data_IF_809492219846
#
_entry.id   IF_809492219846
#
_cell.length_a   1.000
_cell.length_b   1.000
_cell.length_c   1.000
_cell.angle_alpha   90.00
_cell.angle_beta   90.00
_cell.angle_gamma   90.00
#
_symmetry.space_group_name_H-M   'P 1'
#
loop_
_entity.id
_entity.type
_entity.pdbx_description
1 polymer ?
#
# COMPACT_ATOMS: atom_id res chain seq x y z
N UNK A 1 -25.34 26.62 34.99
CA UNK A 1 -24.10 25.52 35.14
C UNK A 1 -24.12 24.78 33.73
N UNK A 2 -25.01 23.84 33.35
CA UNK A 2 -25.33 22.99 32.69
C UNK A 2 -24.83 22.62 31.05
N UNK A 3 -25.46 23.78 30.62
CA UNK A 3 -25.70 24.06 29.27
C UNK A 3 -24.29 24.45 28.56
N UNK A 4 -23.38 25.76 29.61
CA UNK A 4 -22.14 25.85 29.46
C UNK A 4 -20.96 24.51 29.19
N UNK A 5 -21.14 23.77 30.15
CA UNK A 5 -20.68 22.41 29.97
C UNK A 5 -20.57 21.85 28.90
N UNK A 6 -22.17 21.62 28.01
CA UNK A 6 -22.28 21.11 26.93
C UNK A 6 -22.11 22.09 25.76
N UNK A 7 -21.64 23.15 25.50
CA UNK A 7 -21.23 23.84 24.95
C UNK A 7 -19.55 23.56 24.17
N UNK A 8 -19.18 23.50 25.62
CA UNK A 8 -17.39 23.97 25.84
C UNK A 8 -17.23 22.33 25.71
N UNK A 9 -17.48 20.89 25.64
CA UNK A 9 -17.85 19.81 25.18
C UNK A 9 -17.83 19.69 23.73
N UNK A 10 -19.17 20.06 23.46
CA UNK A 10 -19.39 20.20 21.84
C UNK A 10 -18.34 21.23 21.34
N UNK A 11 -17.77 21.90 21.37
CA UNK A 11 -16.22 22.72 21.06
C UNK A 11 -15.00 21.88 20.53
N UNK A 12 -14.71 21.00 22.19
CA UNK A 12 -13.82 19.98 22.33
C UNK A 12 -13.72 18.82 21.17
N UNK A 13 -14.82 18.35 21.17
CA UNK A 13 -14.69 17.47 20.17
C UNK A 13 -14.83 17.75 18.69
N UNK A 14 -15.24 19.15 18.59
CA UNK A 14 -15.31 19.37 16.98
C UNK A 14 -13.90 19.34 16.52
N UNK A 15 -12.91 19.71 17.38
CA UNK A 15 -11.45 19.69 16.59
C UNK A 15 -10.75 18.69 16.76
N UNK A 16 -10.99 17.13 17.11
CA UNK A 16 -10.96 15.54 16.71
C UNK A 16 -11.14 15.44 15.74
N UNK A 17 -10.92 16.34 14.48
CA UNK A 17 -11.26 16.14 12.92
C UNK A 17 -9.80 16.04 12.96
N UNK A 18 -9.25 13.97 13.01
CA UNK A 18 -7.92 14.13 12.92
C UNK A 18 -8.29 13.33 10.92
N UNK A 19 -8.04 14.66 10.33
CA UNK A 19 -7.56 14.54 9.04
C UNK A 19 -6.27 14.01 8.68
N UNK A 20 -6.50 12.20 8.41
CA UNK A 20 -5.48 11.64 8.09
C UNK A 20 -5.84 11.77 6.65
N UNK A 21 -4.29 12.88 6.73
CA UNK A 21 -3.99 13.15 4.64
C UNK A 21 -3.52 11.36 4.72
N UNK A 22 -4.82 11.10 3.61
CA UNK A 22 -4.10 9.78 3.03
C UNK A 22 -2.77 9.46 2.45
N UNK A 23 -2.11 8.78 3.18
CA UNK A 23 -0.42 8.73 2.40
C UNK A 23 -0.93 8.10 1.12
N UNK A 24 -0.83 8.43 0.09
CA UNK A 24 -0.52 7.52 -0.85
C UNK A 24 0.25 6.86 -1.13
N UNK A 25 0.06 5.63 -1.24
CA UNK A 25 0.62 3.85 -1.31
C UNK A 25 1.74 4.28 -2.52
N UNK A 26 2.63 4.06 -1.98
CA UNK A 26 3.90 4.13 -2.87
C UNK A 26 4.76 2.48 -2.82
N UNK A 27 5.32 1.94 -3.23
CA UNK A 27 5.94 0.68 -4.02
C UNK A 27 7.28 1.08 -3.40
N UNK A 28 7.83 2.08 -4.20
CA UNK A 28 9.15 2.27 -3.46
C UNK A 28 9.15 2.56 -2.10
N UNK A 29 10.48 1.54 -1.61
CA UNK A 29 10.65 1.85 -0.18
C UNK A 29 9.77 1.45 0.70
N UNK A 30 8.46 0.71 0.69
CA UNK A 30 7.67 -0.07 1.49
C UNK A 30 7.91 -0.97 1.81
N UNK A 31 7.36 -1.07 3.42
CA UNK A 31 7.68 -2.27 4.31
C UNK A 31 6.87 -3.45 3.83
N UNK A 32 7.06 -5.00 4.33
CA UNK A 32 6.22 -5.73 4.10
C UNK A 32 4.83 -5.88 4.76
N UNK A 33 5.08 -5.00 6.02
CA UNK A 33 3.31 -4.38 6.88
C UNK A 33 2.84 -3.97 6.12
N UNK A 34 3.38 -2.68 5.31
CA UNK A 34 3.04 -1.34 4.68
C UNK A 34 2.09 -2.26 3.10
N UNK A 35 2.90 -3.69 2.57
CA UNK A 35 2.52 -4.21 1.67
C UNK A 35 1.12 -5.33 2.06
N UNK A 36 1.51 -5.63 3.05
CA UNK A 36 0.07 -6.31 3.61
C UNK A 36 -0.90 -5.62 4.21
N UNK A 37 -0.78 -4.27 4.82
CA UNK A 37 -1.95 -3.67 5.16
C UNK A 37 -2.34 -2.88 3.40
N UNK A 38 -2.28 -2.59 2.24
CA UNK A 38 -2.48 -2.45 0.92
C UNK A 38 -3.15 -3.35 0.46
N UNK A 39 -2.94 -4.53 0.41
CA UNK A 39 -3.34 -6.39 0.51
C UNK A 39 -4.96 -5.79 1.06
N UNK A 40 -4.99 -6.03 2.14
CA UNK A 40 -6.12 -6.16 3.06
C UNK A 40 -7.15 -4.76 2.89
N UNK A 41 -6.39 -3.92 2.44
CA UNK A 41 -7.33 -2.51 1.62
C UNK A 41 -7.63 -2.52 0.41
N UNK A 42 -7.28 -3.79 -0.46
CA UNK A 42 -7.18 -3.74 -2.20
C UNK A 42 -6.80 -2.69 -2.43
N UNK A 43 -5.80 -2.26 -2.10
CA UNK A 43 -4.84 -0.70 -2.69
C UNK A 43 -4.01 -1.12 -3.64
N UNK A 44 -3.35 -2.76 -3.06
CA UNK A 44 -2.12 -3.46 -3.98
C UNK A 44 -3.31 -4.93 -4.63
N UNK A 45 -2.33 -6.10 -5.71
CA UNK A 45 -2.65 -6.73 -5.42
C UNK A 45 -1.13 -7.90 -5.78
N UNK A 46 -1.43 -8.93 -5.45
CA UNK A 46 -0.48 -9.55 -6.04
C UNK A 46 0.28 -9.84 -7.51
N UNK A 47 -1.13 -9.36 -8.30
CA UNK A 47 -0.28 -9.35 -9.48
C UNK A 47 0.05 -7.89 -9.85
N UNK A 48 -0.39 -6.60 -9.47
CA UNK A 48 0.09 -5.52 -9.68
C UNK A 48 1.20 -5.66 -8.96
N UNK A 49 1.57 -5.85 -7.66
CA UNK A 49 3.21 -6.20 -7.04
C UNK A 49 4.00 -6.81 -8.17
N UNK A 50 3.93 -7.79 -9.12
CA UNK A 50 4.64 -8.76 -9.44
C UNK A 50 5.00 -7.91 -10.85
N UNK A 51 4.08 -7.10 -11.63
CA UNK A 51 4.66 -6.45 -12.92
C UNK A 51 4.85 -5.34 -12.32
N UNK A 52 4.83 -4.30 -11.47
CA UNK A 52 5.72 -3.37 -11.04
C UNK A 52 7.46 -4.04 -10.96
N UNK A 53 7.74 -5.06 -10.07
CA UNK A 53 8.72 -5.65 -10.07
C UNK A 53 9.07 -6.08 -11.60
N UNK A 54 8.49 -6.40 -12.56
CA UNK A 54 8.74 -7.04 -13.82
C UNK A 54 9.57 -6.03 -14.59
N UNK A 55 8.92 -4.74 -14.38
CA UNK A 55 8.85 -3.41 -14.67
C UNK A 55 10.27 -2.94 -14.41
N UNK A 56 10.32 -3.00 -13.34
CA UNK A 56 12.12 -2.29 -13.07
C UNK A 56 12.68 -3.50 -13.25
N UNK A 57 12.53 -4.49 -13.17
CA UNK A 57 13.77 -6.04 -14.02
C UNK A 57 13.93 -5.33 -15.30
N UNK A 58 13.34 -5.25 -15.99
CA UNK A 58 13.29 -4.84 -17.12
C UNK A 58 14.54 -3.86 -17.78
N UNK A 59 13.95 -2.81 -17.00
CA UNK A 59 14.76 -1.58 -17.08
C UNK A 59 15.85 -1.58 -16.69
N UNK A 60 16.16 -1.86 -15.81
CA UNK A 60 17.36 -2.10 -14.71
C UNK A 60 18.35 -3.10 -14.74
N UNK A 61 17.90 -4.01 -15.33
CA UNK A 61 18.35 -5.66 -15.71
C UNK A 61 20.09 -5.27 -16.74
N UNK A 62 19.91 -4.97 -17.29
CA UNK A 62 20.74 -4.38 -18.77
C UNK A 62 22.08 -3.84 -17.96
N UNK A 63 21.64 -3.06 -17.27
CA UNK A 63 22.90 -1.93 -16.81
C UNK A 63 23.48 -2.98 -15.09
N UNK A 64 22.48 -3.60 -14.45
CA UNK A 64 22.67 -3.87 -13.05
C UNK A 64 23.02 -5.06 -13.10
N UNK A 65 22.82 -5.77 -14.05
CA UNK A 65 23.12 -7.12 -13.88
C UNK A 65 22.74 -8.24 -13.08
N UNK A 66 21.84 -7.88 -12.40
CA UNK A 66 21.66 -8.81 -10.82
C UNK A 66 20.72 -9.92 -10.82
N UNK A 67 19.63 -10.05 -12.00
CA UNK A 67 18.87 -11.34 -12.00
C UNK A 67 19.67 -12.19 -13.04
N UNK A 68 19.49 -13.41 -12.60
CA UNK A 68 20.02 -13.85 -13.99
C UNK A 68 18.58 -14.35 -14.88
N UNK A 69 17.55 -15.09 -14.72
CA UNK A 69 16.45 -15.54 -15.23
C UNK A 69 15.16 -14.60 -14.49
N UNK A 70 14.30 -14.58 -15.04
CA UNK A 70 12.49 -14.70 -14.29
C UNK A 70 11.94 -15.54 -14.54
N UNK A 71 11.11 -16.11 -13.44
CA UNK A 71 10.20 -17.18 -13.58
C UNK A 71 8.90 -16.88 -14.31
N UNK A 72 8.80 -17.57 -15.53
CA UNK A 72 7.74 -17.63 -16.82
C UNK A 72 6.18 -17.08 -15.73
N UNK A 73 6.61 -18.32 -14.71
CA UNK A 73 5.11 -18.14 -13.97
C UNK A 73 4.81 -17.43 -12.77
N UNK A 74 5.46 -16.41 -12.70
CA UNK A 74 5.61 -15.48 -11.85
C UNK A 74 3.87 -14.50 -12.39
N UNK A 75 3.36 -14.20 -13.47
CA UNK A 75 2.38 -13.59 -13.10
C UNK A 75 0.95 -14.48 -12.44
N UNK A 76 1.40 -15.83 -13.81
CA UNK A 76 0.36 -16.48 -13.34
C UNK A 76 -0.09 -16.98 -11.84
N UNK A 77 1.43 -17.35 -11.12
CA UNK A 77 1.82 -17.52 -9.49
C UNK A 77 0.77 -16.16 -8.55
N UNK A 78 0.94 -15.08 -8.97
CA UNK A 78 0.48 -13.93 -8.25
C UNK A 78 -0.83 -13.42 -8.75
N UNK A 79 -1.73 -14.10 -9.65
CA UNK A 79 -3.23 -14.13 -10.08
C UNK A 79 -3.52 -15.27 -9.04
N UNK A 80 -2.57 -16.52 -8.88
CA UNK A 80 -3.40 -17.58 -7.65
C UNK A 80 -3.38 -16.97 -5.86
N UNK A 81 -2.23 -16.18 -6.27
CA UNK A 81 -2.40 -15.98 -5.03
C UNK A 81 -3.01 -14.50 -4.56
N UNK A 82 -3.94 -13.87 -5.50
CA UNK A 82 -4.79 -13.20 -5.47
C UNK A 82 -6.17 -13.62 -4.95
N UNK A 83 -6.52 -14.87 -5.76
CA UNK A 83 -7.66 -16.00 -5.27
C UNK A 83 -7.70 -16.55 -3.75
N UNK A 84 -7.00 -16.44 -2.90
CA UNK A 84 -6.41 -17.25 -1.67
C UNK A 84 -6.89 -16.32 -0.60
#
# INVERSE_FOLDING_TARGET
MSVLAIVFISLILSNFSNKTEAKTFTLKETTIDDIHIAFKQSKLTSRQLVEFYLSKIQRSNPILKGIIEVNADALFLADKADQD
#
